data_IF_835222974638
#
_entry.id   IF_835222974638
#
_cell.length_a   1.000
_cell.length_b   1.000
_cell.length_c   1.000
_cell.angle_alpha   90.00
_cell.angle_beta   90.00
_cell.angle_gamma   90.00
#
_symmetry.space_group_name_H-M   'P 1'
#
loop_
_entity.id
_entity.type
_entity.pdbx_description
1 polymer ?
#
# COMPACT_ATOMS: atom_id res chain seq x y z
N UNK A 1 -4.95 22.26 10.86
CA UNK A 1 -3.75 21.26 11.28
C UNK A 1 -3.90 20.78 12.10
N UNK A 2 -3.87 18.68 12.26
CA UNK A 2 -3.96 18.35 13.37
C UNK A 2 -2.67 18.33 14.11
N UNK A 3 -2.93 18.45 15.23
CA UNK A 3 -1.71 18.49 16.65
C UNK A 3 -1.81 17.59 17.60
N UNK A 4 -0.87 16.45 17.63
CA UNK A 4 -0.40 15.56 18.48
C UNK A 4 -0.09 16.14 20.10
N UNK A 5 -0.61 16.38 20.80
CA UNK A 5 0.47 16.58 22.60
C UNK A 5 0.02 15.34 23.12
N UNK A 6 1.21 14.92 24.16
CA UNK A 6 1.35 13.97 24.96
C UNK A 6 1.25 14.63 26.30
N UNK A 7 0.89 14.79 27.37
CA UNK A 7 0.33 15.26 28.66
C UNK A 7 0.00 14.54 29.86
N UNK A 8 0.62 14.13 30.94
CA UNK A 8 -0.06 13.37 32.14
C UNK A 8 -0.48 11.88 31.72
N UNK A 9 0.89 11.09 30.58
CA UNK A 9 0.62 9.95 30.50
C UNK A 9 -0.88 9.87 29.34
N UNK A 10 -1.47 10.89 28.98
CA UNK A 10 -2.53 10.11 27.57
C UNK A 10 -1.91 11.71 26.52
N UNK A 11 -2.77 11.19 25.42
CA UNK A 11 -2.56 11.48 24.00
C UNK A 11 -3.08 12.33 23.63
N UNK A 12 -3.53 13.64 23.43
CA UNK A 12 -4.68 14.68 22.73
C UNK A 12 -4.32 14.82 21.40
N UNK A 13 -5.21 14.25 20.98
CA UNK A 13 -4.98 14.91 18.99
C UNK A 13 -5.99 15.51 18.99
N UNK A 14 -6.08 16.54 17.98
CA UNK A 14 -7.24 17.72 17.86
C UNK A 14 -7.20 17.15 16.08
N UNK A 15 -8.65 16.91 16.34
CA UNK A 15 -9.36 16.68 15.07
C UNK A 15 -10.80 17.79 14.84
N UNK A 16 -11.02 17.73 13.16
CA UNK A 16 -12.16 18.20 13.07
C UNK A 16 -12.81 18.07 12.16
N UNK A 17 -14.63 18.09 12.57
CA UNK A 17 -15.18 17.48 11.63
C UNK A 17 -15.22 18.27 10.37
N UNK A 18 -15.63 17.34 9.07
CA UNK A 18 -15.50 17.96 7.79
C UNK A 18 -16.45 18.02 7.51
N UNK A 19 -17.54 18.39 8.05
CA UNK A 19 -19.52 18.46 7.81
C UNK A 19 -19.81 19.75 8.62
N UNK A 20 -19.23 20.16 9.73
CA UNK A 20 -19.20 21.60 10.10
C UNK A 20 -17.87 22.11 10.03
N UNK A 21 -16.44 21.71 10.30
CA UNK A 21 -15.48 22.66 10.54
C UNK A 21 -15.42 23.01 11.94
N UNK A 22 -16.39 22.16 12.39
CA UNK A 22 -15.44 22.78 13.99
C UNK A 22 -14.46 21.54 14.03
N UNK A 23 -13.71 22.08 15.17
CA UNK A 23 -12.54 21.14 15.82
C UNK A 23 -12.43 20.74 17.79
N UNK A 24 -12.28 19.30 17.85
CA UNK A 24 -12.19 19.18 19.11
C UNK A 24 -10.87 18.37 19.15
N UNK A 25 -10.66 18.17 20.57
CA UNK A 25 -10.01 17.22 21.12
C UNK A 25 -10.40 15.79 21.58
N UNK A 26 -9.52 15.12 20.93
CA UNK A 26 -10.09 13.57 22.11
C UNK A 26 -8.42 13.57 22.80
N UNK A 27 -9.04 12.80 23.60
CA UNK A 27 -7.86 12.11 24.71
C UNK A 27 -7.61 10.75 25.02
N UNK A 28 -6.64 9.75 24.95
CA UNK A 28 -6.13 8.65 24.85
C UNK A 28 -5.49 8.06 25.73
N UNK A 29 -5.14 6.97 26.26
CA UNK A 29 -3.70 6.79 26.66
C UNK A 29 -3.08 6.09 25.62
N UNK A 30 -3.47 5.24 24.70
CA UNK A 30 -2.72 5.29 23.71
C UNK A 30 -3.13 5.68 22.38
N UNK A 31 -2.35 6.09 21.53
CA UNK A 31 -2.39 6.52 20.04
C UNK A 31 -1.83 5.63 19.11
N UNK A 32 -2.66 4.81 18.10
CA UNK A 32 -2.34 4.12 17.27
C UNK A 32 -2.73 4.82 16.01
N UNK A 33 -1.38 5.14 14.88
CA UNK A 33 -0.86 5.24 13.96
C UNK A 33 -1.64 4.53 12.42
N UNK A 34 -2.38 4.48 12.30
CA UNK A 34 -3.31 3.29 11.38
C UNK A 34 -3.23 4.41 9.57
N UNK A 35 -2.56 5.18 9.95
CA UNK A 35 -2.87 6.50 8.61
C UNK A 35 -1.94 6.11 7.07
N UNK A 36 -0.99 5.03 6.86
CA UNK A 36 -0.42 5.00 5.64
C UNK A 36 0.89 4.89 5.55
N UNK A 37 1.35 4.94 4.96
CA UNK A 37 2.98 5.55 4.08
C UNK A 37 3.33 7.14 4.74
N UNK A 38 2.05 7.49 4.51
CA UNK A 38 2.44 9.20 4.80
C UNK A 38 2.74 9.49 6.11
N UNK A 39 2.20 8.93 7.01
CA UNK A 39 1.66 8.73 8.40
C UNK A 39 1.72 9.64 8.73
N UNK A 40 0.65 10.91 9.52
CA UNK A 40 1.22 11.64 10.64
C UNK A 40 0.93 12.10 12.16
N UNK A 41 1.03 10.42 12.26
CA UNK A 41 1.13 10.20 13.45
C UNK A 41 2.52 9.66 13.87
N UNK A 42 3.02 8.70 13.12
CA UNK A 42 4.82 8.61 12.91
C UNK A 42 5.51 10.04 12.76
N UNK A 43 5.10 10.66 11.81
CA UNK A 43 5.72 12.17 11.73
C UNK A 43 6.05 13.27 13.12
N UNK A 44 4.74 13.21 13.94
CA UNK A 44 4.83 13.73 15.09
C UNK A 44 5.43 12.72 16.57
N UNK A 45 5.54 11.69 16.17
CA UNK A 45 6.59 10.48 16.84
C UNK A 45 7.92 10.96 16.85
N UNK A 46 8.32 11.94 15.81
CA UNK A 46 9.72 12.03 15.77
C UNK A 46 10.34 10.92 15.00
N UNK A 47 9.82 9.99 13.97
CA UNK A 47 9.86 8.88 13.82
C UNK A 47 10.49 8.78 12.58
N UNK A 48 11.67 8.37 11.93
CA UNK A 48 12.21 8.40 10.61
C UNK A 48 12.13 7.18 9.76
N UNK A 49 11.91 7.29 8.49
CA UNK A 49 11.90 5.76 7.70
C UNK A 49 12.72 5.46 7.16
N UNK A 50 13.81 4.46 7.30
CA UNK A 50 14.60 3.76 7.49
C UNK A 50 14.82 2.72 5.83
N UNK A 51 15.31 3.37 4.49
CA UNK A 51 15.25 2.77 3.60
C UNK A 51 15.80 1.40 3.59
N UNK A 52 14.83 0.06 3.15
CA UNK A 52 15.84 -1.28 3.15
C UNK A 52 15.95 -1.47 1.90
N UNK A 53 16.38 -0.66 0.65
CA UNK A 53 16.36 -0.83 -0.79
C UNK A 53 15.96 -0.17 -1.84
N UNK A 54 16.30 -0.28 -2.80
CA UNK A 54 16.05 0.92 -3.94
C UNK A 54 14.11 0.67 -4.28
N UNK A 55 13.91 1.75 -4.43
CA UNK A 55 12.68 2.13 -4.98
C UNK A 55 12.63 1.74 -6.28
N UNK A 56 11.58 0.89 -6.67
CA UNK A 56 11.20 1.03 -8.02
C UNK A 56 9.98 1.42 -8.71
N UNK A 57 9.90 2.23 -9.63
CA UNK A 57 8.75 2.69 -10.28
C UNK A 57 7.92 1.44 -10.97
N UNK A 58 6.67 1.64 -11.13
CA UNK A 58 5.69 0.91 -12.09
C UNK A 58 4.68 1.71 -12.61
N UNK A 59 4.36 1.75 -13.90
CA UNK A 59 3.51 2.52 -14.78
C UNK A 59 1.97 0.97 -14.06
N UNK A 60 1.11 1.57 -13.69
CA UNK A 60 0.16 0.80 -13.21
C UNK A 60 -1.22 1.28 -14.25
N UNK A 61 -1.73 0.28 -15.04
CA UNK A 61 -3.21 0.59 -15.78
C UNK A 61 -4.02 -0.12 -15.69
N UNK A 62 -5.32 -0.09 -15.71
CA UNK A 62 -6.41 -0.72 -15.84
C UNK A 62 -6.94 -0.50 -17.09
N UNK A 63 -7.59 -1.63 -17.21
CA UNK A 63 -8.17 -2.06 -18.45
C UNK A 63 -9.60 -2.29 -18.50
N UNK A 64 -10.15 -2.09 -19.75
CA UNK A 64 -11.50 -2.91 -19.57
C UNK A 64 -11.35 -3.62 -21.41
N UNK A 65 -11.47 -4.61 -21.19
CA UNK A 65 -11.63 -5.61 -22.36
C UNK A 65 -12.57 -6.93 -22.60
N UNK A 66 -12.92 -7.31 -23.95
CA UNK A 66 -13.46 -8.26 -23.80
C UNK A 66 -12.34 -9.54 -23.54
N UNK A 67 -12.69 -11.00 -22.92
CA UNK A 67 -11.63 -11.83 -22.52
C UNK A 67 -11.44 -12.53 -24.22
N UNK A 68 -12.05 -12.89 -25.23
CA UNK A 68 -11.99 -12.95 -26.63
C UNK A 68 -10.60 -12.27 -26.79
N UNK A 69 -10.34 -10.93 -26.58
CA UNK A 69 -9.26 -10.11 -26.72
C UNK A 69 -7.80 -10.54 -26.21
N UNK A 70 -7.84 -11.48 -25.07
CA UNK A 70 -6.16 -12.34 -24.41
C UNK A 70 -6.12 -12.77 -25.72
N UNK A 71 -4.82 -12.69 -25.94
CA UNK A 71 -3.80 -13.07 -27.04
C UNK A 71 -3.36 -14.87 -26.56
N UNK A 72 -2.88 -15.57 -27.44
CA UNK A 72 -3.24 -17.18 -27.49
C UNK A 72 -2.01 -17.44 -26.31
N UNK A 73 -2.49 -17.88 -25.53
CA UNK A 73 -1.57 -18.56 -23.82
C UNK A 73 -1.79 -17.38 -22.70
N UNK A 74 -2.48 -16.49 -23.08
CA UNK A 74 -3.08 -15.26 -21.74
C UNK A 74 -4.26 -16.06 -21.39
N UNK A 75 -5.23 -16.83 -21.55
CA UNK A 75 -6.17 -17.53 -20.83
C UNK A 75 -5.91 -18.09 -19.91
N UNK A 76 -5.44 -17.29 -18.70
CA UNK A 76 -5.41 -17.53 -17.19
C UNK A 76 -6.63 -17.48 -16.74
N UNK A 77 -6.32 -18.40 -15.48
CA UNK A 77 -7.16 -18.38 -14.08
C UNK A 77 -7.32 -17.06 -13.66
N UNK A 78 -8.42 -16.87 -13.46
CA UNK A 78 -8.51 -15.49 -12.14
C UNK A 78 -7.27 -15.06 -11.07
N UNK A 79 -7.42 -13.89 -11.07
CA UNK A 79 -5.72 -13.85 -10.18
C UNK A 79 -4.53 -13.07 -10.49
N UNK A 80 -3.29 -13.20 -9.91
CA UNK A 80 -2.32 -12.27 -10.27
C UNK A 80 -1.34 -13.50 -11.15
N UNK A 81 -0.70 -13.11 -12.32
CA UNK A 81 0.21 -13.66 -12.78
C UNK A 81 1.52 -13.13 -12.77
N UNK A 82 2.73 -13.04 -12.60
CA UNK A 82 3.90 -12.52 -12.55
C UNK A 82 4.56 -13.33 -14.02
N UNK A 83 5.06 -12.39 -15.16
CA UNK A 83 5.08 -12.50 -16.32
C UNK A 83 6.99 -11.94 -16.16
N UNK A 84 7.79 -13.04 -16.13
CA UNK A 84 9.25 -13.15 -16.63
C UNK A 84 9.58 -13.28 -17.52
N UNK A 85 10.16 -12.24 -18.27
CA UNK A 85 10.75 -12.83 -18.97
C UNK A 85 12.45 -12.35 -19.56
N UNK A 86 13.14 -13.62 -19.41
CA UNK A 86 14.84 -13.70 -18.99
C UNK A 86 15.81 -12.56 -20.38
N UNK A 87 14.83 -12.76 -21.20
CA UNK A 87 15.00 -12.28 -22.63
C UNK A 87 15.26 -11.02 -22.87
N UNK A 88 14.78 -10.03 -21.74
CA UNK A 88 15.12 -8.36 -21.73
C UNK A 88 13.82 -7.63 -21.69
N UNK A 89 12.54 -8.31 -21.97
CA UNK A 89 11.08 -7.66 -21.60
C UNK A 89 11.06 -6.79 -20.36
N UNK A 90 9.81 -6.05 -20.72
CA UNK A 90 9.68 -5.49 -19.16
C UNK A 90 9.09 -6.57 -17.90
N UNK A 91 9.92 -6.74 -17.11
CA UNK A 91 9.28 -6.87 -15.76
C UNK A 91 7.38 -6.40 -15.81
N UNK A 92 6.50 -8.13 -15.96
CA UNK A 92 5.09 -7.31 -15.95
C UNK A 92 4.54 -8.24 -15.04
N UNK A 93 3.54 -7.64 -14.12
CA UNK A 93 2.42 -8.20 -13.50
C UNK A 93 1.07 -7.82 -14.09
N UNK A 94 0.49 -9.03 -14.10
CA UNK A 94 -0.67 -8.98 -15.01
C UNK A 94 -1.59 -9.86 -13.80
N UNK A 95 -3.45 -9.35 -13.88
CA UNK A 95 -4.22 -9.25 -13.03
C UNK A 95 -5.26 -8.93 -13.67
N UNK A 96 -6.00 -10.61 -13.73
CA UNK A 96 -7.43 -10.90 -14.14
C UNK A 96 -8.23 -10.80 -12.54
N UNK A 97 -9.09 -9.02 -12.73
CA UNK A 97 -9.94 -8.72 -12.21
C UNK A 97 -11.09 -9.43 -12.11
N UNK A 98 -11.84 -9.95 -11.33
CA UNK A 98 -13.66 -10.50 -11.54
C UNK A 98 -14.33 -9.32 -10.85
N UNK A 99 -14.56 -8.54 -11.87
CA UNK A 99 -15.59 -7.85 -11.38
C UNK A 99 -16.82 -7.71 -12.31
N UNK A 100 -17.66 -8.07 -11.96
CA UNK A 100 -19.15 -8.37 -12.41
C UNK A 100 -18.90 -6.81 -12.64
N UNK A 101 -18.59 -5.94 -13.47
CA UNK A 101 -19.51 -5.15 -13.94
C UNK A 101 -21.09 -4.95 -14.54
N UNK A 102 -21.75 -4.60 -13.74
CA UNK A 102 -23.20 -4.77 -14.20
C UNK A 102 -23.24 -4.70 -15.64
N UNK A 103 -23.65 -6.14 -16.69
CA UNK A 103 -24.24 -5.88 -17.43
C UNK A 103 -23.58 -5.47 -19.11
N UNK A 104 -22.27 -5.76 -18.71
CA UNK A 104 -20.91 -5.63 -20.08
C UNK A 104 -20.29 -6.37 -20.15
N UNK A 105 -20.16 -7.22 -21.12
CA UNK A 105 -19.11 -8.39 -21.57
C UNK A 105 -17.66 -7.83 -21.37
N UNK A 106 -16.87 -6.81 -20.96
CA UNK A 106 -15.94 -6.85 -20.79
C UNK A 106 -15.38 -6.78 -19.13
N UNK A 107 -14.18 -7.77 -18.98
CA UNK A 107 -13.83 -7.98 -17.81
C UNK A 107 -12.79 -6.98 -17.98
N UNK A 108 -12.36 -6.56 -16.48
CA UNK A 108 -11.13 -5.69 -15.64
C UNK A 108 -9.94 -6.13 -15.66
N UNK A 109 -8.68 -5.97 -16.90
CA UNK A 109 -7.39 -6.18 -16.53
C UNK A 109 -6.38 -5.27 -15.65
N UNK A 110 -5.43 -5.42 -15.05
CA UNK A 110 -4.48 -4.56 -14.43
C UNK A 110 -2.87 -5.00 -14.83
N UNK A 111 -2.54 -4.38 -15.50
CA UNK A 111 -1.03 -4.54 -15.82
C UNK A 111 0.11 -3.62 -14.69
N UNK A 112 0.96 -3.91 -14.47
CA UNK A 112 2.03 -2.83 -13.58
C UNK A 112 3.24 -3.43 -14.86
N UNK A 113 3.86 -2.38 -15.09
CA UNK A 113 4.79 -2.62 -16.26
C UNK A 113 5.71 -1.63 -14.96
N UNK A 114 7.17 -2.81 -14.97
CA UNK A 114 8.63 -2.35 -14.81
C UNK A 114 9.22 -1.17 -14.71
N UNK A 115 9.08 -0.03 -14.57
CA UNK A 115 9.82 0.98 -15.77
C UNK A 115 10.74 1.29 -15.52
N UNK A 116 11.78 1.31 -16.85
CA UNK A 116 13.70 0.82 -16.95
C UNK A 116 13.47 2.21 -16.98
N UNK A 117 15.52 2.31 -16.79
CA UNK A 117 15.90 3.29 -16.94
C UNK A 117 16.19 3.85 -18.81
N UNK A 118 15.33 4.91 -18.66
CA UNK A 118 15.21 6.02 -19.91
C UNK A 118 13.88 6.03 -20.76
N UNK A 119 13.24 5.06 -19.46
CA UNK A 119 11.42 5.68 -20.30
C UNK A 119 11.05 7.07 -19.41
N UNK A 120 10.86 7.69 -19.93
CA UNK A 120 9.91 9.22 -20.47
C UNK A 120 8.68 8.78 -18.96
N UNK A 121 8.32 9.28 -18.55
CA UNK A 121 7.40 9.35 -17.30
C UNK A 121 6.04 9.98 -17.83
N UNK A 122 6.01 10.96 -18.78
CA UNK A 122 4.86 11.05 -19.58
C UNK A 122 4.69 10.62 -20.74
N UNK A 123 5.30 10.47 -21.57
CA UNK A 123 5.06 9.70 -22.62
C UNK A 123 4.87 8.14 -22.55
N UNK A 124 5.13 7.25 -21.82
CA UNK A 124 4.74 5.84 -21.44
C UNK A 124 3.49 5.57 -20.40
N UNK A 125 2.87 7.01 -20.07
CA UNK A 125 1.54 6.71 -19.94
C UNK A 125 0.31 7.18 -20.89
N UNK A 126 1.07 7.64 -22.36
CA UNK A 126 0.29 7.51 -23.64
C UNK A 126 -0.63 6.97 -23.90
N UNK A 127 -1.71 6.79 -24.54
CA UNK A 127 -2.99 5.66 -24.78
C UNK A 127 -1.92 5.16 -26.12
N UNK A 128 -1.00 5.58 -26.69
CA UNK A 128 -0.26 4.59 -27.86
C UNK A 128 0.52 3.89 -27.28
N UNK A 129 1.34 4.45 -26.21
CA UNK A 129 2.51 3.69 -25.43
C UNK A 129 1.77 2.56 -24.36
N UNK A 130 0.52 3.07 -23.86
CA UNK A 130 0.12 1.71 -23.24
C UNK A 130 -0.41 0.58 -24.01
N UNK A 131 -1.39 0.90 -25.19
CA UNK A 131 -1.56 0.57 -26.39
C UNK A 131 -0.55 -0.68 -26.97
N UNK A 132 0.94 -0.21 -27.10
CA UNK A 132 1.95 -1.06 -27.18
C UNK A 132 2.53 -1.92 -26.51
N UNK A 133 2.42 -1.37 -25.14
CA UNK A 133 2.78 -2.35 -23.46
C UNK A 133 1.98 -3.79 -23.37
N UNK A 134 0.27 -3.41 -23.64
CA UNK A 134 -0.21 -4.31 -23.67
C UNK A 134 -0.51 -5.35 -24.88
N UNK A 135 0.20 -4.92 -26.03
CA UNK A 135 -0.46 -5.75 -27.21
C UNK A 135 0.36 -7.16 -27.50
N UNK A 136 1.31 -7.30 -26.61
CA UNK A 136 1.65 -8.65 -25.99
C UNK A 136 1.31 -9.42 -25.59
N UNK A 137 -0.20 -9.04 -25.10
CA UNK A 137 -0.68 -9.87 -23.80
C UNK A 137 -2.61 -9.64 -24.04
N UNK A 138 -3.16 -8.19 -25.07
CA UNK A 138 -3.95 -8.23 -25.41
C UNK A 138 -4.17 -7.51 -26.86
N UNK A 139 -5.38 -7.78 -27.52
CA UNK A 139 -5.43 -7.01 -28.42
C UNK A 139 -5.67 -6.05 -28.53
N UNK A 140 -4.71 -4.44 -28.97
CA UNK A 140 -4.92 -3.34 -28.38
C UNK A 140 -5.93 -2.88 -28.79
N UNK A 141 -6.67 -2.92 -30.01
CA UNK A 141 -8.10 -2.28 -30.85
C UNK A 141 -9.24 -2.53 -29.87
N UNK A 142 -9.08 -3.86 -29.38
CA UNK A 142 -10.64 -4.06 -27.80
C UNK A 142 -10.20 -3.20 -26.63
N UNK A 143 -9.23 -2.48 -26.47
CA UNK A 143 -8.71 -2.10 -25.18
C UNK A 143 -9.21 -0.70 -24.53
N UNK A 144 -9.98 -0.44 -24.11
CA UNK A 144 -10.46 0.83 -23.15
C UNK A 144 -9.54 1.30 -21.81
N UNK A 145 -8.98 1.89 -22.08
CA UNK A 145 -8.29 2.58 -20.87
C UNK A 145 -9.16 2.98 -19.67
N UNK A 146 -8.98 2.42 -18.32
CA UNK A 146 -9.52 3.10 -17.49
C UNK A 146 -9.12 3.92 -16.96
N UNK A 147 -7.88 3.61 -16.08
CA UNK A 147 -6.82 4.33 -15.70
C UNK A 147 -5.75 4.00 -15.91
N UNK A 148 -4.64 4.94 -15.60
CA UNK A 148 -2.52 4.77 -15.81
C UNK A 148 -2.16 5.79 -14.83
N UNK A 149 -1.52 5.13 -14.26
CA UNK A 149 -0.75 5.90 -13.02
C UNK A 149 1.02 5.44 -12.41
N UNK A 150 1.62 6.42 -12.51
CA UNK A 150 2.75 5.53 -12.09
C UNK A 150 2.82 5.89 -10.35
N UNK A 151 3.41 4.62 -10.16
CA UNK A 151 3.61 4.28 -8.59
C UNK A 151 5.18 4.28 -8.56
N UNK A 152 5.65 4.65 -7.34
CA UNK A 152 6.67 4.38 -6.42
C UNK A 152 6.83 3.25 -5.76
N UNK A 153 7.33 2.28 -5.90
CA UNK A 153 7.22 1.06 -4.93
C UNK A 153 8.32 1.49 -3.90
N UNK A 154 8.20 1.59 -2.78
CA UNK A 154 9.13 1.43 -1.35
C UNK A 154 9.31 0.42 -0.73
N UNK A 155 10.69 -0.10 -0.40
CA UNK A 155 11.13 -0.46 0.85
C UNK A 155 11.73 -0.09 1.84
N UNK A 156 10.53 0.88 2.97
CA UNK A 156 10.99 1.52 3.92
C UNK A 156 10.14 0.82 5.06
N UNK A 157 10.74 1.15 6.50
CA UNK A 157 10.49 0.84 7.78
C UNK A 157 10.44 1.81 8.59
N UNK A 158 9.47 2.35 9.87
CA UNK A 158 9.97 3.09 10.52
C UNK A 158 10.89 2.69 11.46
N UNK A 159 12.09 3.50 11.80
CA UNK A 159 13.09 3.03 12.76
C UNK A 159 12.23 2.58 14.22
N UNK A 160 11.35 3.73 14.98
CA UNK A 160 10.72 3.57 15.73
C UNK A 160 9.85 3.38 15.56
N UNK A 161 8.52 2.28 16.27
CA UNK A 161 7.06 1.68 16.34
C UNK A 161 6.51 2.33 17.21
N UNK A 162 7.64 2.95 18.60
CA UNK A 162 6.80 3.30 19.87
C UNK A 162 7.73 4.55 20.74
N UNK A 163 7.08 5.41 20.53
CA UNK A 163 7.43 6.36 21.53
C UNK A 163 5.94 6.88 22.56
N UNK A 164 6.93 7.06 23.81
CA UNK A 164 5.57 6.58 24.99
C UNK A 164 4.63 6.20 24.44
N UNK A 165 3.59 6.12 24.78
CA UNK A 165 2.52 5.84 24.41
C UNK A 165 1.81 5.86 22.92
N UNK A 166 2.55 6.45 22.08
CA UNK A 166 2.36 6.42 20.29
C UNK A 166 2.81 5.23 19.89
N UNK A 167 2.30 4.57 19.08
CA UNK A 167 2.44 3.58 18.21
C UNK A 167 2.15 3.53 16.92
N UNK A 168 2.94 3.41 15.82
CA UNK A 168 2.28 2.98 13.92
C UNK A 168 2.38 0.97 14.16
N UNK A 169 1.30 1.18 12.81
CA UNK A 169 0.91 0.16 12.68
C UNK A 169 0.47 -0.02 11.13
N UNK A 170 0.59 -1.57 10.33
CA UNK A 170 0.86 -1.21 8.83
C UNK A 170 1.37 -0.41 8.52
N UNK A 171 1.34 0.13 7.26
CA UNK A 171 1.77 1.03 6.27
C UNK A 171 2.27 2.16 6.88
N UNK A 172 1.87 2.90 7.97
CA UNK A 172 2.57 3.95 9.21
C UNK A 172 4.00 3.41 9.71
N UNK A 173 4.13 2.13 9.59
CA UNK A 173 4.82 1.23 10.17
C UNK A 173 5.81 0.98 9.38
N UNK A 174 6.02 0.12 8.10
CA UNK A 174 6.67 -0.26 7.15
C UNK A 174 5.70 -0.53 5.73
N UNK A 175 6.39 0.06 4.96
CA UNK A 175 6.15 -0.14 3.09
C UNK A 175 6.89 -1.24 3.15
N UNK A 176 6.40 -2.08 2.14
CA UNK A 176 6.86 -3.07 0.97
C UNK A 176 6.89 -2.98 0.09
N UNK A 177 7.32 -3.74 -0.45
CA UNK A 177 6.75 -3.68 -2.69
C UNK A 177 5.73 -5.03 -2.42
N UNK A 178 4.65 -4.59 -3.45
CA UNK A 178 3.53 -5.50 -3.18
C UNK A 178 3.83 -6.76 -4.14
N UNK A 179 4.85 -7.10 -4.89
CA UNK A 179 5.51 -8.51 -5.47
C UNK A 179 4.57 -9.75 -5.00
N UNK A 180 4.81 -9.92 -3.04
CA UNK A 180 4.21 -10.88 -2.79
C UNK A 180 3.28 -10.66 -1.98
N UNK A 181 2.34 -9.45 -1.62
CA UNK A 181 0.53 -9.43 -1.32
C UNK A 181 1.14 -9.48 0.08
N UNK A 182 2.20 -9.31 0.63
CA UNK A 182 2.46 -9.59 1.92
C UNK A 182 2.05 -8.07 2.21
N UNK A 183 1.69 -6.96 2.44
CA UNK A 183 1.68 -5.59 3.30
C UNK A 183 0.56 -5.85 3.91
N UNK A 184 -0.53 -6.11 3.60
CA UNK A 184 -1.87 -6.02 4.32
C UNK A 184 -1.80 -7.57 5.58
N UNK A 185 -0.94 -8.58 4.83
CA UNK A 185 -1.09 -9.73 6.21
C UNK A 185 -0.37 -9.41 7.18
N UNK A 186 1.35 -8.32 7.21
CA UNK A 186 2.09 -8.29 7.89
C UNK A 186 1.41 -7.05 8.95
N UNK A 187 0.49 -6.15 8.09
CA UNK A 187 -0.43 -4.72 8.74
C UNK A 187 -1.34 -5.90 9.85
N UNK A 188 -1.90 -7.10 9.39
CA UNK A 188 -2.57 -7.36 10.64
C UNK A 188 -1.84 -7.94 11.35
N UNK A 189 -1.12 -8.71 11.60
CA UNK A 189 -0.08 -9.61 12.39
C UNK A 189 0.58 -8.60 13.55
N UNK A 190 0.77 -7.52 12.95
CA UNK A 190 1.48 -6.53 13.72
C UNK A 190 0.58 -6.02 14.38
N UNK A 191 -0.41 -5.37 14.20
CA UNK A 191 -1.56 -5.10 15.02
C UNK A 191 -2.23 -5.53 15.85
N UNK A 192 -2.37 -7.44 15.48
CA UNK A 192 -2.45 -8.31 16.66
C UNK A 192 -1.51 -8.24 18.14
N UNK A 193 0.11 -8.42 17.51
CA UNK A 193 0.71 -8.39 18.73
C UNK A 193 0.33 -7.13 19.74
N UNK A 194 0.79 -5.92 18.80
CA UNK A 194 0.72 -4.96 19.54
C UNK A 194 -0.81 -5.08 20.08
N UNK A 195 -1.92 -5.50 19.75
CA UNK A 195 -3.20 -5.28 20.70
C UNK A 195 -3.70 -5.86 21.65
N UNK A 196 -2.64 -7.18 21.62
CA UNK A 196 -2.82 -8.16 22.44
C UNK A 196 -1.93 -7.95 24.08
N UNK A 197 -0.63 -6.91 23.69
CA UNK A 197 0.35 -6.56 25.09
C UNK A 197 -0.30 -5.23 24.99
N UNK A 198 -0.84 -5.02 24.51
CA UNK A 198 -1.67 -3.43 25.28
C UNK A 198 -2.52 -4.25 25.84
N UNK A 199 -3.47 -5.15 25.83
CA UNK A 199 -4.99 -5.39 26.60
C UNK A 199 -3.75 -6.23 27.96
N UNK A 200 -2.89 -6.65 27.59
CA UNK A 200 -2.23 -7.34 29.21
C UNK A 200 -1.69 -6.19 29.44
N UNK A 201 -1.20 -5.07 29.51
CA UNK A 201 -0.61 -4.12 30.05
C UNK A 201 -1.94 -3.15 30.74
N UNK A 202 -2.82 -3.06 29.70
CA UNK A 202 -4.31 -1.96 30.21
C UNK A 202 -4.92 -2.84 31.19
N UNK A 203 -4.46 -4.45 31.52
CA UNK A 203 -5.81 -5.00 32.25
C UNK A 203 -4.90 -5.36 33.59
N UNK A 204 -3.23 -4.69 33.63
CA UNK A 204 -2.76 -5.16 34.99
C UNK A 204 -1.95 -6.58 35.01
N UNK A 205 -2.21 -6.99 33.87
CA UNK A 205 -1.37 -8.91 33.71
C UNK A 205 -0.19 -8.51 33.46
N UNK A 206 0.48 -7.47 33.18
CA UNK A 206 1.73 -7.05 32.73
C UNK A 206 1.98 -5.80 32.83
N UNK A 207 3.56 -5.45 33.14
CA UNK A 207 3.73 -4.31 32.98
C UNK A 207 4.28 -3.75 31.51
N UNK A 208 4.75 -2.42 31.09
CA UNK A 208 4.42 -1.06 30.26
C UNK A 208 5.82 -1.60 29.17
N UNK A 209 6.99 -2.31 29.84
CA UNK A 209 7.81 -2.60 29.36
C UNK A 209 7.44 -3.92 28.43
N UNK A 210 6.70 -4.76 28.14
CA UNK A 210 6.54 -5.72 27.51
C UNK A 210 5.73 -4.88 26.39
N UNK A 211 5.35 -3.78 25.83
CA UNK A 211 5.05 -3.35 24.78
C UNK A 211 6.38 -2.57 23.77
N UNK A 212 6.90 -2.59 24.59
CA UNK A 212 9.12 -2.56 23.50
C UNK A 212 9.13 -3.77 23.19
N UNK A 213 8.53 -4.83 23.26
CA UNK A 213 8.91 -6.18 22.96
C UNK A 213 8.04 -6.16 20.63
N UNK A 214 7.43 -5.08 20.98
CA UNK A 214 6.11 -4.97 19.85
C UNK A 214 7.41 -4.80 18.74
N UNK A 215 8.17 -3.92 18.16
CA UNK A 215 8.99 -4.01 17.75
C UNK A 215 9.90 -4.89 17.41
N UNK A 216 10.31 -5.40 18.06
CA UNK A 216 11.36 -6.25 18.20
C UNK A 216 11.18 -7.39 17.82
N UNK A 217 10.15 -8.16 17.76
CA UNK A 217 9.20 -9.46 17.64
C UNK A 217 8.34 -9.13 15.63
N UNK A 218 8.09 -8.04 15.70
CA UNK A 218 7.45 -7.78 14.56
C UNK A 218 8.61 -7.17 13.07
N UNK A 219 9.59 -6.70 13.48
CA UNK A 219 10.54 -6.17 12.49
C UNK A 219 11.37 -7.34 11.45
#
# INVERSE_FOLDING_TARGET
EALVLWEDDLNFVRVQELSTGESFDISGKYLLGADGGGSFVRKQMGADLKSLGKSIHFLIVDIKAPRSALQPGMDFDAGGHQIIDPQGKRPTTFIICEGKSHGTYKETFRFEFALKKGDDYTTIQSPESIKHLVGPYLNPDDVEIVRSTIYKFNSLISQDWRVNNMFTIGDATHQTSPFQGQGLNMGIRNTSNLVEKINLVHSGLSNDILLDSYQVECY
#
